data_IF_808573123150
#
_entry.id   IF_808573123150
#
_cell.length_a   1.000
_cell.length_b   1.000
_cell.length_c   1.000
_cell.angle_alpha   90.00
_cell.angle_beta   90.00
_cell.angle_gamma   90.00
#
_symmetry.space_group_name_H-M   'P 1'
#
loop_
_entity.id
_entity.type
_entity.pdbx_description
1 polymer ?
#
# COMPACT_ATOMS: atom_id res chain seq x y z
N UNK A 1 -16.48 29.75 -18.91
CA UNK A 1 -16.01 28.13 -18.56
C UNK A 1 -15.98 27.36 -19.75
N UNK A 2 -14.79 26.83 -19.77
CA UNK A 2 -14.80 25.82 -21.13
C UNK A 2 -15.42 24.64 -21.25
N UNK A 3 -16.31 23.96 -22.64
CA UNK A 3 -17.03 22.94 -22.63
C UNK A 3 -16.46 21.57 -22.08
N UNK A 4 -15.02 21.45 -21.76
CA UNK A 4 -14.40 20.44 -21.12
C UNK A 4 -14.74 20.15 -19.32
N UNK A 5 -14.60 21.71 -18.87
CA UNK A 5 -14.86 21.96 -17.49
C UNK A 5 -16.34 21.60 -17.12
N UNK A 6 -17.23 21.60 -17.72
CA UNK A 6 -18.50 21.19 -17.76
C UNK A 6 -18.91 19.50 -18.30
N UNK A 7 -17.90 19.27 -19.37
CA UNK A 7 -17.53 17.33 -19.32
C UNK A 7 -17.36 17.05 -18.12
N UNK A 8 -16.09 17.26 -17.23
CA UNK A 8 -15.47 16.86 -16.29
C UNK A 8 -16.36 16.90 -14.97
N UNK A 9 -17.05 17.97 -14.60
CA UNK A 9 -18.38 18.23 -13.63
C UNK A 9 -19.28 16.92 -13.99
N UNK A 10 -19.70 17.07 -15.06
CA UNK A 10 -21.05 16.19 -15.28
C UNK A 10 -20.36 14.59 -14.89
N UNK A 11 -19.27 14.09 -15.33
CA UNK A 11 -18.78 12.83 -15.51
C UNK A 11 -18.59 12.71 -14.01
N UNK A 12 -17.73 14.12 -13.10
CA UNK A 12 -17.63 13.52 -11.63
C UNK A 12 -18.67 13.54 -11.15
N UNK A 13 -20.30 13.57 -11.47
CA UNK A 13 -21.08 13.63 -10.63
C UNK A 13 -21.70 12.36 -10.95
N UNK A 14 -21.50 12.38 -12.37
CA UNK A 14 -22.23 10.85 -12.55
C UNK A 14 -21.05 10.03 -10.99
N UNK A 15 -19.83 10.25 -11.19
CA UNK A 15 -19.35 8.58 -10.74
C UNK A 15 -19.09 8.83 -9.32
N UNK A 16 -19.68 10.29 -8.89
CA UNK A 16 -19.71 10.00 -7.34
C UNK A 16 -21.54 9.27 -6.71
N UNK A 17 -22.06 8.70 -7.60
CA UNK A 17 -23.30 7.57 -7.45
C UNK A 17 -22.34 6.53 -6.91
N UNK A 18 -21.54 6.24 -7.75
CA UNK A 18 -20.92 4.63 -7.17
C UNK A 18 -20.50 4.52 -6.17
N UNK A 19 -19.97 5.45 -5.75
CA UNK A 19 -19.58 5.76 -4.29
C UNK A 19 -20.97 5.66 -2.86
N UNK A 20 -20.19 5.14 -1.86
CA UNK A 20 -21.37 4.57 -1.01
C UNK A 20 -21.68 5.55 -0.30
N UNK A 21 -22.89 6.23 -0.11
CA UNK A 21 -23.74 6.74 0.40
C UNK A 21 -23.65 8.15 -1.09
N UNK A 22 -23.18 8.37 -2.08
CA UNK A 22 -23.27 9.46 -3.35
C UNK A 22 -22.62 10.58 -2.79
N UNK A 23 -22.81 11.32 -3.30
CA UNK A 23 -22.09 12.37 -3.37
C UNK A 23 -22.06 13.45 -1.51
N UNK A 24 -22.90 12.80 -0.82
CA UNK A 24 -22.47 13.50 0.74
C UNK A 24 -22.26 11.91 1.63
N UNK A 25 -21.82 11.04 0.72
CA UNK A 25 -21.42 10.00 1.52
C UNK A 25 -20.03 9.97 2.21
N UNK A 26 -19.76 9.42 3.13
CA UNK A 26 -18.92 9.20 4.07
C UNK A 26 -17.19 8.81 3.00
N UNK A 27 -17.51 7.77 2.16
CA UNK A 27 -17.04 7.58 1.58
C UNK A 27 -16.04 8.33 0.76
N UNK A 28 -16.53 9.69 -0.11
CA UNK A 28 -16.36 10.46 -0.76
C UNK A 28 -15.17 11.47 0.36
N UNK A 29 -15.92 12.15 1.48
CA UNK A 29 -15.36 12.57 2.26
C UNK A 29 -14.05 12.01 2.66
N UNK A 30 -14.12 10.83 3.03
CA UNK A 30 -12.70 10.05 3.52
C UNK A 30 -11.54 9.74 2.32
N UNK A 31 -11.96 9.60 0.92
CA UNK A 31 -11.25 10.09 -0.24
C UNK A 31 -10.55 11.38 -0.29
N UNK A 32 -11.64 12.42 0.17
CA UNK A 32 -11.08 14.11 0.08
C UNK A 32 -10.13 14.29 1.16
N UNK A 33 -10.38 13.82 2.52
CA UNK A 33 -9.40 14.09 3.60
C UNK A 33 -8.09 13.08 3.22
N UNK A 34 -8.13 12.14 2.72
CA UNK A 34 -6.96 11.04 2.50
C UNK A 34 -6.29 11.93 1.26
N UNK A 35 -6.75 12.38 0.37
CA UNK A 35 -6.29 13.40 -0.86
C UNK A 35 -5.07 14.08 -0.15
N UNK A 36 -6.03 15.07 0.76
CA UNK A 36 -5.45 16.09 1.34
C UNK A 36 -4.25 15.87 2.59
N UNK A 37 -4.58 14.70 3.59
CA UNK A 37 -3.74 14.29 4.48
C UNK A 37 -2.12 13.83 4.11
N UNK A 38 -1.82 13.61 2.61
CA UNK A 38 -0.75 12.98 2.27
C UNK A 38 0.27 14.36 1.77
N UNK A 39 -0.13 14.81 1.50
CA UNK A 39 0.22 16.46 1.33
C UNK A 39 0.83 16.91 2.57
N UNK A 40 0.40 16.88 3.85
CA UNK A 40 0.50 17.24 5.23
C UNK A 40 1.60 15.99 5.27
N UNK A 41 1.39 14.54 5.30
CA UNK A 41 2.33 13.85 5.53
C UNK A 41 4.05 13.54 4.66
N UNK A 42 3.59 14.29 3.43
CA UNK A 42 5.01 14.98 2.60
C UNK A 42 5.19 16.13 2.61
N UNK A 43 5.12 16.81 3.59
CA UNK A 43 5.65 18.57 4.11
C UNK A 43 6.39 18.23 4.77
N UNK A 44 7.75 19.59 4.46
CA UNK A 44 8.91 19.41 5.20
C UNK A 44 8.35 20.35 6.47
N UNK A 45 7.23 21.31 6.78
CA UNK A 45 6.31 21.52 7.82
C UNK A 45 5.07 21.69 7.60
N UNK A 46 4.41 20.80 8.41
CA UNK A 46 2.88 20.69 8.45
C UNK A 46 2.32 21.71 8.66
N UNK A 47 2.54 22.81 9.65
CA UNK A 47 2.29 23.71 10.21
C UNK A 47 2.03 25.06 9.19
N UNK A 48 2.82 25.32 7.70
CA UNK A 48 2.65 26.08 7.40
C UNK A 48 2.30 25.67 5.94
N UNK A 49 1.41 24.80 5.49
CA UNK A 49 1.55 24.10 4.18
C UNK A 49 0.34 24.72 3.46
N UNK A 50 0.52 24.99 2.17
CA UNK A 50 -0.88 25.51 1.14
C UNK A 50 -1.11 24.42 0.99
N UNK A 51 -2.61 23.76 0.71
CA UNK A 51 -3.12 22.76 0.15
C UNK A 51 -3.09 22.91 -1.44
N UNK A 52 -2.72 21.86 -2.15
CA UNK A 52 -2.62 21.63 -3.68
C UNK A 52 -3.86 21.58 -3.99
N UNK A 53 -4.77 21.94 -4.69
CA UNK A 53 -5.68 21.06 -5.67
C UNK A 53 -4.96 19.48 -6.48
N UNK A 54 -4.28 19.64 -6.70
CA UNK A 54 -3.55 18.99 -7.22
C UNK A 54 -2.69 17.58 -6.13
N UNK A 55 -2.57 16.60 -6.80
CA UNK A 55 -2.01 15.33 -6.37
C UNK A 55 -1.11 15.18 -7.86
N UNK A 56 0.39 14.48 -6.95
CA UNK A 56 1.66 14.16 -7.76
C UNK A 56 0.70 12.59 -8.63
N UNK A 57 0.79 11.88 -9.78
CA UNK A 57 0.43 10.80 -10.31
C UNK A 57 1.47 9.18 -9.44
N UNK A 58 2.90 9.80 -8.94
CA UNK A 58 3.30 9.15 -8.62
C UNK A 58 3.26 8.75 -7.25
N UNK A 59 2.47 9.88 -6.66
CA UNK A 59 1.48 9.62 -5.42
C UNK A 59 0.16 8.85 -5.64
N UNK A 60 -0.63 8.76 -5.86
CA UNK A 60 -1.55 7.94 -6.19
C UNK A 60 -1.75 6.41 -5.40
N UNK A 61 -1.00 5.97 -5.22
CA UNK A 61 -0.29 4.81 -4.58
C UNK A 61 -1.25 5.09 -2.91
N UNK A 62 -0.93 6.23 -2.12
CA UNK A 62 -0.76 6.29 -1.04
C UNK A 62 -2.62 6.90 -0.63
N UNK A 63 -3.03 7.84 -1.11
CA UNK A 63 -4.72 7.80 -0.77
C UNK A 63 -5.58 6.27 -1.38
N UNK A 64 -5.31 6.07 -2.04
CA UNK A 64 -5.52 4.54 -2.64
C UNK A 64 -5.17 3.45 -1.20
N UNK A 65 -4.40 3.32 -0.73
CA UNK A 65 -3.70 2.28 0.22
C UNK A 65 -4.61 2.91 1.54
N UNK A 66 -4.68 4.41 1.63
CA UNK A 66 -5.73 4.51 2.74
C UNK A 66 -7.03 4.21 3.21
N UNK A 67 -7.80 4.24 1.68
CA UNK A 67 -8.81 3.62 1.29
C UNK A 67 -8.82 2.10 1.49
N UNK A 68 -8.03 1.65 1.90
CA UNK A 68 -8.02 0.31 1.95
C UNK A 68 -8.14 -0.82 1.19
N UNK A 69 -7.60 -0.03 -0.04
CA UNK A 69 -6.67 -0.68 -1.89
C UNK A 69 -4.97 -0.43 -1.81
N UNK A 70 -5.19 -1.99 -1.70
CA UNK A 70 -3.17 -2.59 -1.76
C UNK A 70 -2.93 -2.39 -2.90
N UNK A 71 -3.08 -1.46 -4.44
CA UNK A 71 -2.69 -2.07 -5.38
C UNK A 71 -0.99 -2.31 -5.73
N UNK A 72 -1.06 -3.24 -6.87
CA UNK A 72 0.40 -4.10 -6.93
C UNK A 72 0.70 -2.83 -7.91
N UNK A 73 2.08 -3.21 -8.17
CA UNK A 73 3.03 -2.54 -8.66
C UNK A 73 2.88 -1.94 -10.29
N UNK A 74 1.98 -3.67 -10.66
CA UNK A 74 1.45 -3.22 -12.27
C UNK A 74 0.45 -2.70 -12.47
N UNK A 75 -0.86 -2.82 -11.39
CA UNK A 75 -1.88 -2.13 -11.13
C UNK A 75 -1.63 -0.17 -10.97
N UNK A 76 -0.55 0.00 -10.26
CA UNK A 76 0.05 1.60 -10.30
C UNK A 76 0.33 1.86 -11.72
N UNK A 77 1.36 0.99 -12.21
CA UNK A 77 1.64 1.66 -13.42
C UNK A 77 0.41 1.58 -14.67
N UNK A 78 -0.47 0.96 -14.53
CA UNK A 78 -1.52 0.91 -15.00
C UNK A 78 -2.12 1.72 -15.02
N UNK A 79 -2.34 2.55 -13.58
CA UNK A 79 -2.93 3.90 -13.32
C UNK A 79 -2.24 5.12 -13.96
N UNK A 80 -1.04 5.03 -14.18
CA UNK A 80 -0.51 6.15 -14.50
C UNK A 80 -0.12 6.21 -15.63
N UNK A 81 -0.61 4.95 -16.77
CA UNK A 81 -0.52 4.57 -18.21
C UNK A 81 -2.09 5.40 -18.56
N UNK A 82 -3.25 5.11 -18.35
CA UNK A 82 -4.29 5.28 -18.32
C UNK A 82 -4.66 7.08 -18.02
N UNK A 83 -3.71 7.67 -17.15
CA UNK A 83 -3.73 9.00 -16.99
C UNK A 83 -2.95 9.84 -17.88
N UNK A 84 -1.58 9.38 -18.30
CA UNK A 84 -0.71 9.87 -19.24
C UNK A 84 -1.86 9.79 -20.10
N UNK A 85 -2.46 8.78 -20.52
CA UNK A 85 -3.55 8.40 -22.06
C UNK A 85 -4.57 9.74 -22.40
N UNK A 86 -5.13 10.03 -20.77
CA UNK A 86 -6.04 11.09 -20.53
C UNK A 86 -5.68 12.52 -20.66
N UNK A 87 -4.19 12.81 -20.47
CA UNK A 87 -3.88 14.21 -20.38
C UNK A 87 -3.08 14.64 -21.90
N UNK A 88 -3.15 13.57 -22.54
CA UNK A 88 -2.83 13.74 -24.33
C UNK A 88 -3.79 14.27 -25.05
N UNK A 89 -5.03 14.01 -24.54
CA UNK A 89 -6.09 14.94 -24.99
C UNK A 89 -6.43 16.01 -24.59
N UNK A 90 -5.65 16.75 -23.06
CA UNK A 90 -5.81 17.83 -22.72
C UNK A 90 -4.45 18.87 -22.93
N UNK A 91 -4.39 19.54 -23.45
CA UNK A 91 -3.37 20.66 -23.90
C UNK A 91 -3.13 21.75 -23.05
N UNK A 92 -2.22 21.41 -22.29
CA UNK A 92 -1.80 22.47 -20.75
C UNK A 92 -1.94 21.58 -19.51
N UNK A 93 -2.41 20.61 -19.22
CA UNK A 93 -2.37 20.15 -17.78
C UNK A 93 -0.61 19.45 -17.89
N UNK A 94 0.01 19.64 -16.78
CA UNK A 94 1.39 18.73 -16.53
C UNK A 94 0.87 17.48 -16.29
N UNK A 95 1.39 16.67 -16.94
CA UNK A 95 0.94 15.05 -17.34
C UNK A 95 0.67 14.39 -15.61
N UNK A 96 1.29 14.90 -14.90
CA UNK A 96 2.34 14.13 -13.54
C UNK A 96 0.65 14.83 -12.45
N UNK A 97 -0.22 15.67 -12.94
CA UNK A 97 -0.88 16.03 -11.66
C UNK A 97 -2.13 15.56 -11.84
N UNK A 98 -2.98 15.34 -10.73
CA UNK A 98 -4.67 15.19 -10.62
C UNK A 98 -5.38 15.76 -9.67
N UNK A 99 -6.45 16.70 -10.26
CA UNK A 99 -7.53 16.71 -9.63
C UNK A 99 -8.16 15.73 -8.82
N UNK A 100 -8.69 15.73 -7.48
CA UNK A 100 -9.60 15.42 -6.84
C UNK A 100 -10.71 14.80 -7.64
N UNK A 101 -11.09 14.94 -8.50
CA UNK A 101 -12.56 14.81 -9.45
C UNK A 101 -11.59 13.67 -10.00
N UNK A 102 -10.25 13.66 -11.16
CA UNK A 102 -9.71 12.37 -11.51
C UNK A 102 -9.46 11.48 -10.26
N UNK A 103 -9.09 12.05 -9.61
CA UNK A 103 -8.55 10.56 -8.50
C UNK A 103 -9.75 10.06 -8.31
N UNK A 104 -11.15 10.40 -7.79
CA UNK A 104 -12.42 9.63 -7.41
C UNK A 104 -12.69 9.10 -8.59
N UNK A 105 -12.56 8.89 -10.22
CA UNK A 105 -13.09 8.43 -10.88
C UNK A 105 -11.92 7.05 -11.17
N UNK A 106 -10.60 7.49 -10.85
CA UNK A 106 -9.43 6.71 -11.14
C UNK A 106 -9.55 5.56 -10.06
N UNK A 107 -10.03 6.15 -8.95
CA UNK A 107 -10.48 5.35 -7.68
C UNK A 107 -11.31 4.32 -8.03
N UNK A 108 -12.27 4.51 -8.42
CA UNK A 108 -14.00 4.06 -8.75
C UNK A 108 -13.68 2.58 -10.03
N UNK A 109 -12.24 3.38 -10.88
CA UNK A 109 -11.90 1.98 -12.00
C UNK A 109 -11.28 1.35 -11.29
N UNK A 110 -10.28 1.35 -10.30
CA UNK A 110 -9.41 0.08 -9.88
C UNK A 110 -9.71 -0.78 -8.48
N UNK A 111 -10.62 0.40 -7.44
CA UNK A 111 -10.99 -0.33 -6.17
C UNK A 111 -11.77 -1.90 -6.37
N UNK A 112 -10.71 -2.96 -6.18
CA UNK A 112 -11.30 -3.87 -6.11
C UNK A 112 -12.47 -4.57 -5.20
N UNK A 113 -13.07 -4.95 -5.83
CA UNK A 113 -14.94 -5.09 -5.31
C UNK A 113 -14.07 -6.69 -4.18
N UNK A 114 -13.14 -7.31 -4.60
CA UNK A 114 -12.42 -8.80 -3.47
C UNK A 114 -11.39 -8.07 -2.04
N UNK A 115 -12.16 -8.08 -1.20
CA UNK A 115 -11.50 -7.99 0.08
C UNK A 115 -10.25 -9.32 0.33
N UNK A 116 -8.91 -9.30 0.85
CA UNK A 116 -8.34 -9.89 1.26
C UNK A 116 -9.02 -10.77 2.16
N UNK A 117 -9.38 -11.89 2.43
CA UNK A 117 -9.43 -12.59 3.48
C UNK A 117 -8.47 -13.21 4.25
N UNK A 118 -8.45 -13.40 5.66
CA UNK A 118 -7.62 -13.86 6.26
C UNK A 118 -7.23 -15.99 6.17
N UNK A 119 -8.15 -16.21 5.41
CA UNK A 119 -8.18 -17.47 4.46
C UNK A 119 -7.12 -17.25 3.72
N UNK A 120 -6.89 -16.37 2.68
CA UNK A 120 -5.70 -16.31 1.55
C UNK A 120 -4.70 -15.68 2.17
N UNK A 121 -4.16 -15.05 3.38
CA UNK A 121 -3.53 -15.35 3.96
C UNK A 121 -2.67 -16.50 4.28
N UNK A 122 -3.38 -17.36 4.95
CA UNK A 122 -3.49 -18.40 5.65
C UNK A 122 -3.07 -19.70 4.45
N UNK A 123 -3.84 -19.48 3.28
CA UNK A 123 -3.04 -20.51 2.00
C UNK A 123 -1.68 -19.91 1.63
N UNK A 124 -1.46 -18.55 1.71
CA UNK A 124 -0.55 -18.16 1.61
C UNK A 124 1.12 -18.60 2.15
N UNK A 125 0.86 -18.51 3.56
CA UNK A 125 1.43 -19.21 4.80
C UNK A 125 1.89 -20.33 4.42
N UNK A 126 0.94 -21.50 4.58
CA UNK A 126 0.77 -22.86 4.59
C UNK A 126 1.96 -23.57 3.10
N UNK A 127 1.58 -22.62 2.11
CA UNK A 127 2.81 -22.44 0.50
C UNK A 127 4.00 -21.93 0.65
N UNK A 128 3.74 -20.97 1.62
CA UNK A 128 5.67 -20.85 1.56
C UNK A 128 6.38 -21.79 3.10
N UNK A 129 5.46 -22.14 3.60
CA UNK A 129 6.13 -23.81 5.13
C UNK A 129 6.26 -24.90 4.02
N UNK A 130 5.49 -25.26 3.24
CA UNK A 130 5.85 -26.40 1.72
C UNK A 130 7.13 -26.32 1.20
N UNK A 131 7.05 -25.06 0.49
CA UNK A 131 8.72 -24.54 0.38
C UNK A 131 9.42 -24.00 0.99
N UNK A 132 9.93 -24.33 2.13
CA UNK A 132 10.97 -24.48 3.26
C UNK A 132 11.49 -25.44 3.36
N UNK A 133 13.02 -24.56 2.62
CA UNK A 133 14.23 -25.78 2.89
C UNK A 133 14.97 -25.79 3.42
N UNK A 134 14.87 -24.73 4.17
CA UNK A 134 15.70 -24.36 5.43
C UNK A 134 16.11 -24.95 6.30
N UNK A 135 16.69 -25.31 7.47
CA UNK A 135 17.04 -26.27 8.63
C UNK A 135 16.29 -25.20 9.78
N UNK A 136 15.39 -25.70 10.00
CA UNK A 136 14.83 -24.82 11.62
C UNK A 136 15.59 -25.40 12.72
N UNK A 137 16.27 -24.31 13.53
CA UNK A 137 17.08 -25.17 14.27
C UNK A 137 16.45 -25.63 15.23
N UNK A 138 15.14 -25.19 15.74
CA UNK A 138 14.01 -25.88 16.76
C UNK A 138 13.78 -27.54 16.49
N UNK A 139 14.08 -27.88 14.92
CA UNK A 139 13.37 -28.98 14.72
C UNK A 139 11.40 -28.53 14.38
N UNK A 140 11.07 -27.56 14.87
CA UNK A 140 9.70 -28.05 14.62
C UNK A 140 9.41 -28.01 12.85
N UNK A 141 7.97 -28.60 13.08
CA UNK A 141 7.07 -28.90 11.81
C UNK A 141 6.33 -28.01 11.30
N UNK A 142 5.79 -27.56 10.42
CA UNK A 142 4.55 -26.97 9.84
C UNK A 142 5.04 -25.42 10.68
N UNK A 143 6.27 -24.56 10.52
CA UNK A 143 6.35 -23.53 10.69
C UNK A 143 7.57 -22.60 9.42
N UNK A 144 7.62 -21.76 9.24
CA UNK A 144 8.55 -21.24 8.07
C UNK A 144 9.83 -20.30 9.10
N UNK A 145 10.70 -20.74 8.32
CA UNK A 145 11.79 -19.95 8.85
C UNK A 145 12.06 -18.71 8.06
N UNK A 146 12.82 -17.94 9.11
CA UNK A 146 13.10 -16.27 8.37
C UNK A 146 13.99 -16.06 7.23
N UNK A 147 14.67 -16.77 7.11
CA UNK A 147 15.52 -17.27 5.63
C UNK A 147 14.73 -17.25 4.26
N UNK A 148 13.28 -18.87 4.37
CA UNK A 148 12.87 -18.66 2.94
C UNK A 148 11.78 -17.38 3.62
N UNK A 149 11.27 -16.71 4.32
CA UNK A 149 10.55 -15.79 4.37
C UNK A 149 11.03 -14.65 3.56
N UNK A 150 12.06 -14.32 4.11
CA UNK A 150 13.29 -13.39 3.42
C UNK A 150 13.47 -13.70 1.71
N UNK A 151 14.14 -14.72 1.54
CA UNK A 151 14.18 -15.21 0.51
C UNK A 151 12.65 -15.34 -0.43
N UNK A 152 11.50 -15.49 -0.51
CA UNK A 152 10.32 -15.55 -0.70
C UNK A 152 9.97 -14.07 -1.20
N UNK A 153 9.99 -12.96 -0.05
CA UNK A 153 9.84 -11.53 -0.36
C UNK A 153 10.45 -10.68 -1.61
N UNK A 154 11.57 -11.23 -1.71
CA UNK A 154 12.93 -11.09 -2.10
C UNK A 154 12.89 -11.37 -4.13
N UNK A 155 12.01 -12.66 -4.43
CA UNK A 155 12.43 -13.01 -5.09
C UNK A 155 11.17 -13.77 -5.67
N UNK A 156 9.85 -13.61 -5.23
CA UNK A 156 8.85 -14.07 -5.75
C UNK A 156 7.63 -12.92 -6.20
N UNK A 157 6.88 -12.90 -6.59
CA UNK A 157 5.76 -11.77 -7.31
C UNK A 157 6.16 -10.42 -7.47
N UNK A 158 5.42 -9.48 -6.82
CA UNK A 158 6.01 -8.11 -6.83
C UNK A 158 7.30 -8.13 -5.89
N UNK A 159 8.42 -8.34 -6.20
CA UNK A 159 9.55 -8.01 -5.16
C UNK A 159 10.10 -6.97 -4.63
N UNK A 160 10.56 -7.38 -3.47
CA UNK A 160 10.72 -6.05 -2.57
C UNK A 160 12.38 -6.14 -2.83
N UNK A 161 12.98 -4.55 -2.93
CA UNK A 161 14.39 -4.27 -2.59
C UNK A 161 14.70 -4.69 -1.51
N UNK A 162 15.82 -4.85 -0.99
CA UNK A 162 16.48 -5.06 0.73
C UNK A 162 16.04 -4.20 1.62
N UNK A 163 16.45 -2.74 0.73
CA UNK A 163 16.04 -1.66 1.88
C UNK A 163 14.72 -1.60 2.20
N UNK A 164 13.52 -1.68 0.81
CA UNK A 164 12.25 -1.36 1.04
C UNK A 164 11.82 -2.68 2.48
N UNK A 165 12.31 -3.91 1.97
CA UNK A 165 11.81 -4.96 3.25
C UNK A 165 12.72 -4.85 4.49
N UNK A 166 13.81 -3.93 4.62
CA UNK A 166 14.46 -3.50 6.10
C UNK A 166 13.61 -2.68 6.65
N UNK A 167 12.95 -1.63 5.75
CA UNK A 167 12.22 -0.53 6.29
C UNK A 167 10.75 -0.83 7.14
N UNK A 168 10.39 -1.83 6.24
CA UNK A 168 8.83 -2.71 6.08
C UNK A 168 8.56 -3.45 8.14
N UNK A 169 10.03 -4.30 7.97
CA UNK A 169 10.10 -5.28 8.70
C UNK A 169 10.51 -4.60 10.56
N UNK A 170 11.54 -3.49 10.34
CA UNK A 170 11.80 -2.35 11.25
C UNK A 170 10.44 -1.78 11.91
N UNK A 171 9.58 -0.98 10.72
CA UNK A 171 8.51 -0.22 11.09
C UNK A 171 7.64 -1.28 11.77
N UNK A 172 7.54 -2.17 11.44
CA UNK A 172 6.32 -3.05 11.50
C UNK A 172 6.53 -3.84 13.29
N UNK A 173 7.37 -4.31 13.89
CA UNK A 173 8.42 -4.66 14.50
C UNK A 173 8.88 -4.02 15.43
N UNK A 174 8.53 -2.68 15.14
CA UNK A 174 9.22 -1.69 16.18
C UNK A 174 10.64 -1.74 16.65
N UNK A 175 11.70 -1.98 15.68
CA UNK A 175 13.12 -2.37 16.32
C UNK A 175 13.97 -1.02 16.63
N UNK A 176 14.03 -0.23 17.82
CA UNK A 176 14.30 1.24 17.54
C UNK A 176 15.77 1.37 17.61
N UNK A 177 16.32 0.46 17.75
CA UNK A 177 18.02 0.01 17.84
C UNK A 177 18.72 -1.02 17.56
N UNK A 178 19.41 -0.64 15.71
CA UNK A 178 20.22 -0.93 14.81
C UNK A 178 20.60 0.66 14.29
N UNK A 179 21.13 1.10 14.79
CA UNK A 179 22.53 2.25 14.42
C UNK A 179 22.95 1.24 13.88
N UNK A 180 22.91 2.28 12.16
CA UNK A 180 23.66 2.68 11.28
C UNK A 180 25.33 1.49 10.88
N UNK A 181 24.97 0.25 10.52
CA UNK A 181 25.81 -0.59 10.21
C UNK A 181 26.15 -0.75 8.81
N UNK A 182 26.87 0.39 8.01
CA UNK A 182 27.67 0.69 6.60
C UNK A 182 26.25 0.39 5.40
N UNK A 183 26.93 0.74 4.50
CA UNK A 183 26.08 0.75 3.10
C UNK A 183 26.39 0.10 2.62
N UNK A 184 26.09 -1.25 2.52
CA UNK A 184 25.63 -3.05 2.41
C UNK A 184 24.23 -2.77 2.76
N UNK A 185 24.06 -3.88 1.45
CA UNK A 185 22.68 -4.88 1.67
C UNK A 185 22.94 -5.92 3.13
N UNK A 186 22.11 -5.55 4.05
CA UNK A 186 22.40 -5.89 5.07
C UNK A 186 21.20 -7.07 5.76
N UNK A 187 21.56 -8.33 5.07
CA UNK A 187 20.33 -8.98 5.00
C UNK A 187 20.36 -9.49 6.78
N UNK A 188 21.43 -9.68 7.72
CA UNK A 188 21.77 -9.74 8.60
C UNK A 188 20.88 -8.96 9.58
N UNK A 189 20.38 -7.42 9.30
CA UNK A 189 19.52 -6.33 10.13
C UNK A 189 18.14 -6.98 9.69
N UNK A 190 17.74 -7.36 9.04
CA UNK A 190 16.75 -8.08 8.14
C UNK A 190 16.35 -9.19 9.23
N UNK A 191 17.38 -10.10 9.12
CA UNK A 191 17.12 -11.48 10.09
C UNK A 191 17.22 -11.20 11.41
N UNK A 192 17.86 -10.21 11.98
CA UNK A 192 18.22 -10.09 13.81
C UNK A 192 16.83 -9.38 13.90
N UNK A 193 16.17 -8.34 13.64
CA UNK A 193 14.37 -7.88 13.64
C UNK A 193 13.86 -9.25 13.47
N UNK A 194 13.93 -10.40 12.68
CA UNK A 194 12.94 -11.59 12.89
C UNK A 194 13.54 -12.54 13.70
N UNK A 195 12.22 -13.50 14.04
CA UNK A 195 12.38 -14.81 14.84
C UNK A 195 13.27 -15.66 14.08
N UNK A 196 14.07 -17.07 14.40
CA UNK A 196 14.47 -17.87 13.87
C UNK A 196 13.24 -18.45 13.10
N UNK A 197 12.05 -19.02 13.45
CA UNK A 197 10.90 -19.23 13.15
C UNK A 197 9.75 -18.40 13.14
N UNK A 198 8.53 -18.20 12.32
CA UNK A 198 7.19 -17.41 11.40
C UNK A 198 5.96 -18.34 11.94
N UNK A 199 5.56 -18.41 12.96
CA UNK A 199 4.29 -19.38 12.88
C UNK A 199 3.44 -18.43 12.47
N UNK A 200 2.35 -19.04 11.37
CA UNK A 200 1.24 -18.28 11.47
C UNK A 200 0.83 -17.18 12.36
N UNK A 201 0.59 -17.80 13.43
CA UNK A 201 0.14 -16.54 14.37
C UNK A 201 0.81 -15.21 14.56
N UNK A 202 2.21 -15.39 15.03
CA UNK A 202 3.30 -14.16 14.81
C UNK A 202 3.08 -13.70 13.29
N UNK A 203 2.58 -14.14 12.37
CA UNK A 203 2.50 -13.36 11.20
C UNK A 203 1.41 -11.99 11.25
N UNK A 204 -0.05 -12.86 11.82
CA UNK A 204 -0.65 -11.99 11.72
C UNK A 204 -1.00 -11.08 12.88
N UNK A 205 -0.28 -11.38 14.56
CA UNK A 205 -0.19 -10.66 15.44
C UNK A 205 0.57 -9.41 15.47
N UNK A 206 1.57 -10.22 15.45
CA UNK A 206 2.95 -9.68 15.85
C UNK A 206 3.72 -9.12 14.16
N UNK A 207 3.58 -9.22 13.57
CA UNK A 207 4.15 -8.87 12.26
C UNK A 207 2.68 -7.70 12.10
N UNK A 208 1.51 -7.78 11.21
CA UNK A 208 0.57 -7.13 10.76
C UNK A 208 0.01 -6.69 11.64
N UNK A 209 -0.13 -6.94 12.91
CA UNK A 209 -0.50 -6.19 13.90
C UNK A 209 -2.28 -6.65 14.38
N UNK A 210 -2.42 -7.25 13.55
CA UNK A 210 -3.79 -7.65 13.08
C UNK A 210 -4.38 -8.49 14.89
N UNK A 211 -5.75 -7.19 15.73
CA UNK A 211 -5.82 -8.41 16.90
C UNK A 211 -5.93 -9.71 16.82
N UNK A 212 -5.66 -10.13 17.92
CA UNK A 212 -5.69 -11.83 18.15
C UNK A 212 -7.21 -11.70 18.69
N UNK A 213 -7.88 -12.63 17.94
CA UNK A 213 -9.31 -12.42 18.40
C UNK A 213 -9.86 -13.37 19.71
N UNK A 214 -8.51 -13.97 20.39
CA UNK A 214 -8.91 -14.79 21.63
C UNK A 214 -8.09 -13.71 22.56
N UNK A 215 -7.72 -12.66 22.17
CA UNK A 215 -7.10 -11.58 23.34
C UNK A 215 -8.08 -10.69 23.64
N UNK A 216 -9.17 -10.88 24.37
CA UNK A 216 -10.17 -10.36 24.70
C UNK A 216 -9.73 -9.63 26.05
N UNK A 217 -9.68 -8.21 26.38
CA UNK A 217 -9.06 -7.58 27.76
C UNK A 217 -10.67 -8.12 28.71
#
# INVERSE_FOLDING_TARGET
>A
MSRLEDDLRTDFNAHSYFLEGGENGNELKLLKEYFYCFQIANSVNPDTIVFSDFLDVCNVSYPMRAMGYFPSDMEISNMIYEMHERDIVKIGHPTTLLTFEEFVILYLNYKPRLELKIGDIRKAYDRMVLYDHFVNPDGEKGVLTRETFVHIMKNMGEKMSFHELEIVVRTLLKTKDLSSAGSGENINLIHAALPPTLTFNYIITDLFGFLNPNKRK
#
